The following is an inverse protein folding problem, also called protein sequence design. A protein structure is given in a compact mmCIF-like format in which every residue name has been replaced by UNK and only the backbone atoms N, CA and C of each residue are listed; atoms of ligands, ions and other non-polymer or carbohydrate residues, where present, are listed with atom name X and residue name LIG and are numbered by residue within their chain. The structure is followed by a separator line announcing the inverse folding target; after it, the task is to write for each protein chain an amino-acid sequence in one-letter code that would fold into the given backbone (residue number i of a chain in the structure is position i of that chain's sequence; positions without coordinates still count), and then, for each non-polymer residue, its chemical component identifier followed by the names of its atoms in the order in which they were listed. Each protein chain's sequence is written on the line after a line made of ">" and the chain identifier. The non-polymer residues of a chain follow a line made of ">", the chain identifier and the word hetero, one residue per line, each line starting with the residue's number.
data_IF_053254516952
#
_entry.id   IF_053254516952
#
_cell.length_a   1.000
_cell.length_b   1.000
_cell.length_c   1.000
_cell.angle_alpha   90.00
_cell.angle_beta   90.00
_cell.angle_gamma   90.00
#
_symmetry.space_group_name_H-M   'P 1'
#
loop_
_entity.id
_entity.type
_entity.pdbx_description
1 polymer ?
#
# COMPACT_ATOMS: atom_id res chain seq x y z
N UNK A 1 22.36 35.99 45.44
CA UNK A 1 21.38 35.75 44.87
C UNK A 1 20.66 36.36 43.71
N UNK A 2 21.56 37.72 43.51
CA UNK A 2 21.74 38.85 42.36
C UNK A 2 22.45 38.39 41.15
N UNK A 3 23.41 37.61 40.83
CA UNK A 3 24.19 37.05 40.25
C UNK A 3 23.58 36.60 39.40
N UNK A 4 22.38 35.63 39.72
CA UNK A 4 21.31 34.71 38.90
C UNK A 4 19.92 35.55 38.45
N UNK A 5 20.00 36.85 38.94
CA UNK A 5 18.78 37.51 38.83
C UNK A 5 19.35 38.29 37.51
N UNK A 6 20.67 38.80 37.49
CA UNK A 6 21.39 39.54 35.94
C UNK A 6 22.03 38.26 35.05
N UNK A 7 22.47 37.28 35.33
CA UNK A 7 22.27 36.29 33.95
C UNK A 7 20.91 35.65 33.34
N UNK A 8 19.85 35.69 34.04
CA UNK A 8 18.46 35.96 33.64
C UNK A 8 18.24 36.74 32.39
N UNK A 9 18.35 37.92 33.08
CA UNK A 9 17.92 39.30 32.42
C UNK A 9 18.59 39.43 30.84
N UNK A 10 20.18 39.34 31.11
CA UNK A 10 20.86 39.12 29.61
C UNK A 10 20.13 38.54 28.69
N UNK A 11 19.95 39.12 27.76
CA UNK A 11 19.43 39.09 26.19
C UNK A 11 20.41 38.73 25.18
N UNK A 12 19.90 37.56 24.51
CA UNK A 12 20.39 36.60 23.38
C UNK A 12 19.49 36.99 22.24
N UNK A 13 19.43 37.42 21.37
CA UNK A 13 18.59 37.35 19.94
C UNK A 13 17.61 37.85 20.03
N UNK A 14 17.25 38.81 21.20
CA UNK A 14 15.76 39.74 21.45
C UNK A 14 15.34 38.54 22.80
N UNK A 15 15.99 37.50 23.38
CA UNK A 15 15.19 36.66 24.53
C UNK A 15 16.21 36.53 25.55
N UNK A 16 15.55 35.68 26.70
CA UNK A 16 16.12 35.99 27.70
C UNK A 16 16.18 34.52 27.84
N UNK A 17 17.15 34.31 28.95
CA UNK A 17 17.67 32.78 29.49
C UNK A 17 16.26 31.81 29.73
N UNK A 18 15.37 32.90 30.28
CA UNK A 18 14.22 32.15 30.95
C UNK A 18 13.69 31.62 29.92
N UNK A 19 13.22 32.57 28.55
CA UNK A 19 12.55 32.34 27.58
C UNK A 19 12.89 31.15 26.80
N UNK A 20 13.85 31.04 26.55
CA UNK A 20 14.51 29.58 26.12
C UNK A 20 14.07 28.70 26.94
N UNK A 21 14.65 28.63 28.11
CA UNK A 21 14.29 27.65 29.17
C UNK A 21 12.91 27.21 29.25
N UNK A 22 11.44 27.97 28.96
CA UNK A 22 10.43 27.41 28.81
C UNK A 22 10.00 27.05 27.51
N UNK A 23 10.85 27.37 26.18
CA UNK A 23 10.61 26.50 24.97
C UNK A 23 11.31 25.09 24.93
N UNK A 24 12.25 24.86 26.28
CA UNK A 24 12.85 23.44 25.93
C UNK A 24 12.13 22.99 27.07
N UNK A 25 11.52 23.40 28.07
CA UNK A 25 10.20 22.47 28.99
C UNK A 25 9.11 22.38 27.91
N UNK A 26 8.57 23.06 27.26
CA UNK A 26 7.30 22.59 26.22
C UNK A 26 7.72 21.76 25.09
N UNK A 27 9.21 21.55 24.84
CA UNK A 27 9.18 20.22 24.11
C UNK A 27 9.54 18.98 25.42
N UNK A 28 9.77 19.05 25.91
CA UNK A 28 10.14 18.20 27.23
C UNK A 28 8.59 17.50 27.62
N UNK A 29 7.62 18.42 27.30
CA UNK A 29 6.25 18.14 27.61
C UNK A 29 5.26 17.59 26.91
N UNK A 30 6.16 17.89 25.25
CA UNK A 30 5.45 17.25 24.09
C UNK A 30 6.35 15.63 23.97
N UNK A 31 7.15 15.34 24.65
CA UNK A 31 8.33 14.59 24.32
C UNK A 31 7.46 13.27 25.91
N UNK A 32 7.24 13.64 26.80
CA UNK A 32 6.06 13.22 28.14
C UNK A 32 4.65 12.50 27.67
N UNK A 33 4.41 13.93 27.05
CA UNK A 33 2.52 13.17 26.29
C UNK A 33 2.66 12.13 25.31
N UNK A 34 3.56 12.32 24.71
CA UNK A 34 3.86 11.23 23.34
C UNK A 34 4.68 9.70 24.13
N UNK A 35 4.97 9.63 25.06
CA UNK A 35 5.04 8.10 25.95
C UNK A 35 3.84 8.20 26.56
N UNK A 36 3.01 9.07 27.22
CA UNK A 36 1.38 8.98 28.24
C UNK A 36 0.70 8.37 27.15
N UNK A 37 0.54 9.04 25.63
CA UNK A 37 -0.02 8.45 24.88
C UNK A 37 0.23 7.14 24.16
N UNK A 38 1.62 6.57 23.71
CA UNK A 38 1.85 5.68 23.78
C UNK A 38 1.26 4.64 24.89
N UNK A 39 1.62 4.62 26.52
CA UNK A 39 1.29 3.73 27.16
C UNK A 39 -0.02 3.67 27.14
N UNK A 40 -1.24 4.81 26.69
CA UNK A 40 -2.60 4.76 27.16
C UNK A 40 -3.28 3.98 26.12
N UNK A 41 -2.64 3.87 24.86
CA UNK A 41 -2.91 3.25 23.53
C UNK A 41 -2.61 1.69 24.13
N UNK A 42 -1.50 1.42 24.22
CA UNK A 42 -1.08 0.14 24.61
C UNK A 42 -2.47 -0.41 25.86
N UNK A 43 -2.55 0.36 26.82
CA UNK A 43 -3.02 0.08 27.83
C UNK A 43 -4.63 -0.16 27.77
N UNK A 44 -5.22 0.80 26.79
CA UNK A 44 -6.79 0.82 26.16
C UNK A 44 -7.05 -0.78 25.67
N UNK A 45 -6.03 -1.03 24.86
CA UNK A 45 -6.52 -2.15 23.63
C UNK A 45 -6.32 -3.37 24.71
N UNK A 46 -5.50 -3.48 25.49
CA UNK A 46 -5.65 -4.69 26.51
C UNK A 46 -6.89 -5.23 26.75
N UNK A 47 -7.87 -3.92 27.51
CA UNK A 47 -9.37 -4.38 27.31
C UNK A 47 -10.30 -3.76 26.73
N UNK A 48 -9.60 -3.56 25.18
CA UNK A 48 -10.69 -3.61 24.49
C UNK A 48 -10.66 -5.17 23.59
N UNK A 49 -9.27 -5.55 23.69
CA UNK A 49 -8.77 -6.90 23.03
C UNK A 49 -10.00 -8.10 23.55
N UNK A 50 -10.03 -7.88 24.84
CA UNK A 50 -11.44 -8.69 24.98
C UNK A 50 -12.78 -8.73 25.12
N UNK A 51 -12.89 -7.86 24.06
CA UNK A 51 -14.31 -7.49 23.19
C UNK A 51 -14.33 -7.63 21.94
N UNK A 52 -13.03 -7.59 21.33
CA UNK A 52 -12.75 -7.53 19.69
C UNK A 52 -11.85 -9.06 19.61
N UNK A 53 -12.16 -9.94 18.53
CA UNK A 53 -11.13 -10.96 17.93
C UNK A 53 -10.47 -10.63 17.22
N UNK A 54 -9.82 -9.49 16.65
CA UNK A 54 -9.45 -8.86 15.27
C UNK A 54 -7.87 -8.73 15.22
N UNK A 55 -7.10 -9.09 15.08
CA UNK A 55 -5.43 -9.20 14.84
C UNK A 55 -4.66 -7.56 14.80
N UNK A 56 -6.01 -6.63 13.93
CA UNK A 56 -6.24 -5.62 13.54
C UNK A 56 -5.29 -4.65 14.33
N UNK A 57 -5.97 -4.81 15.51
CA UNK A 57 -6.05 -3.82 17.27
C UNK A 57 -4.60 -3.60 17.11
N UNK A 58 -3.50 -4.71 17.68
CA UNK A 58 -2.23 -4.41 17.76
C UNK A 58 -1.64 -4.15 16.94
N UNK A 59 -1.77 -3.93 15.83
CA UNK A 59 -0.71 -3.60 14.39
C UNK A 59 -1.09 -1.90 14.02
N UNK A 60 -2.20 -1.89 14.06
CA UNK A 60 -2.55 -0.28 14.22
C UNK A 60 -1.54 0.86 15.37
N UNK A 61 -2.00 0.31 16.22
CA UNK A 61 -0.95 0.92 17.55
C UNK A 61 0.52 0.99 16.73
N UNK A 62 1.00 -0.41 16.48
CA UNK A 62 2.29 0.18 16.12
C UNK A 62 2.19 0.82 14.88
N UNK A 63 1.55 1.07 13.59
CA UNK A 63 1.72 2.29 12.44
C UNK A 63 1.52 3.34 13.58
N UNK A 64 0.44 3.38 14.13
CA UNK A 64 0.41 4.94 14.94
C UNK A 64 1.05 5.64 15.79
N UNK A 65 1.84 4.97 16.65
CA UNK A 65 3.11 5.09 17.82
C UNK A 65 4.06 5.96 16.80
N UNK A 66 5.03 5.81 16.08
CA UNK A 66 5.83 6.98 15.80
C UNK A 66 5.48 7.77 15.37
N UNK A 67 4.53 7.79 14.26
CA UNK A 67 3.78 9.41 13.88
C UNK A 67 3.13 10.22 14.91
N UNK A 68 2.50 9.55 16.05
CA UNK A 68 1.55 9.91 16.99
C UNK A 68 2.84 11.14 18.03
N UNK A 69 3.47 10.24 18.27
CA UNK A 69 4.93 10.58 19.08
C UNK A 69 5.61 11.48 18.72
N UNK A 70 5.75 11.91 17.12
CA UNK A 70 6.22 12.84 16.34
C UNK A 70 5.56 14.18 16.29
N UNK A 71 4.30 13.86 16.41
CA UNK A 71 3.65 15.13 16.24
C UNK A 71 2.97 15.72 17.25
N UNK A 72 3.18 15.10 18.41
CA UNK A 72 3.57 15.55 19.58
C UNK A 72 4.44 16.34 20.19
N UNK A 73 5.66 16.34 19.87
CA UNK A 73 6.69 16.64 20.19
C UNK A 73 6.34 17.98 19.06
N UNK A 74 6.36 18.31 17.72
CA UNK A 74 5.99 19.05 17.02
C UNK A 74 5.31 19.75 17.53
N UNK A 75 4.44 19.45 17.99
CA UNK A 75 3.03 20.20 18.94
C UNK A 75 3.97 21.25 19.94
N UNK A 76 4.45 20.30 21.00
CA UNK A 76 5.40 20.98 22.11
C UNK A 76 6.46 22.19 21.42
N UNK A 77 7.32 21.77 20.33
CA UNK A 77 7.80 22.56 19.35
C UNK A 77 7.09 23.95 18.88
N UNK A 78 6.00 23.71 18.57
CA UNK A 78 5.17 24.67 17.88
C UNK A 78 4.34 25.59 19.05
N UNK A 79 4.03 25.17 20.33
CA UNK A 79 3.85 26.05 21.45
C UNK A 79 4.86 26.56 22.18
N UNK A 80 6.24 25.82 21.91
CA UNK A 80 7.20 26.78 22.80
C UNK A 80 7.73 27.91 22.26
N UNK A 81 7.35 27.69 21.06
CA UNK A 81 7.49 29.17 19.50
C UNK A 81 7.04 30.29 20.08
N UNK A 82 5.74 30.51 21.27
CA UNK A 82 4.92 31.38 21.79
C UNK A 82 6.06 31.83 23.02
N UNK A 83 7.16 31.40 23.66
CA UNK A 83 7.85 31.73 25.01
C UNK A 83 9.05 32.53 24.22
N UNK A 84 9.21 32.72 22.79
CA UNK A 84 10.20 32.90 21.95
C UNK A 84 9.67 34.40 21.17
N UNK A 85 10.48 35.18 21.32
CA UNK A 85 10.05 36.69 20.18
C UNK A 85 11.59 36.24 19.24
N UNK A 86 10.62 35.62 17.92
CA UNK A 86 11.44 35.39 16.95
C UNK A 86 10.95 36.73 15.87
N UNK A 87 12.62 37.04 15.08
CA UNK A 87 12.03 37.92 13.80
C UNK A 87 11.54 36.95 13.06
N UNK A 88 10.97 38.22 11.89
CA UNK A 88 10.29 37.58 10.65
C UNK A 88 10.93 36.64 9.91
N UNK A 89 12.31 36.40 9.32
CA UNK A 89 12.55 35.26 8.93
C UNK A 89 12.96 34.04 9.61
N UNK A 90 13.11 34.12 11.01
CA UNK A 90 13.39 32.78 11.36
C UNK A 90 11.62 32.35 12.05
N UNK A 91 10.72 33.08 11.88
CA UNK A 91 9.49 32.59 12.18
C UNK A 91 8.97 31.97 10.80
N UNK A 92 9.40 32.59 9.54
CA UNK A 92 8.51 32.08 8.52
C UNK A 92 9.45 30.20 8.46
N UNK A 93 10.83 30.48 8.47
CA UNK A 93 12.17 29.50 8.62
C UNK A 93 11.45 27.76 9.50
N UNK A 94 10.81 28.73 10.84
CA UNK A 94 10.52 27.86 11.79
C UNK A 94 9.21 27.17 11.19
N UNK A 95 8.18 28.18 10.76
CA UNK A 95 7.31 27.51 9.99
C UNK A 95 7.21 26.31 9.01
N UNK A 96 7.94 26.61 8.11
CA UNK A 96 8.31 25.69 7.11
C UNK A 96 8.67 24.29 7.42
N UNK A 97 9.86 24.44 8.65
CA UNK A 97 10.17 23.44 8.99
C UNK A 97 9.58 22.39 9.93
N UNK A 98 8.51 22.80 10.71
CA UNK A 98 7.47 22.07 11.04
C UNK A 98 6.43 21.75 9.81
N UNK A 99 6.13 22.53 9.17
CA UNK A 99 5.36 22.38 8.22
C UNK A 99 5.98 20.85 7.22
N UNK A 100 6.82 20.97 6.72
CA UNK A 100 7.82 20.08 6.13
C UNK A 100 7.99 18.44 7.10
N UNK A 101 8.11 19.12 8.22
CA UNK A 101 8.26 17.81 9.02
C UNK A 101 6.86 16.71 9.41
N UNK A 102 5.66 17.91 9.55
CA UNK A 102 4.19 17.20 9.26
C UNK A 102 3.93 16.71 7.98
N UNK A 103 4.02 17.29 7.29
CA UNK A 103 3.82 16.68 5.74
C UNK A 103 4.65 14.91 5.34
N UNK A 104 6.15 15.27 6.23
CA UNK A 104 6.83 13.70 5.67
C UNK A 104 5.89 12.83 6.73
N UNK A 105 5.90 13.36 8.05
CA UNK A 105 4.97 12.27 9.08
C UNK A 105 3.93 11.53 8.50
N UNK A 106 2.86 12.55 8.33
CA UNK A 106 1.71 12.06 7.51
C UNK A 106 1.69 11.29 6.34
N UNK A 107 2.79 11.92 5.43
CA UNK A 107 2.92 10.79 3.83
C UNK A 107 3.67 9.43 4.59
N UNK A 108 4.64 9.45 5.31
CA UNK A 108 4.89 7.72 5.96
C UNK A 108 3.86 7.40 6.38
N UNK A 109 3.09 8.18 7.58
CA UNK A 109 1.78 7.44 8.23
C UNK A 109 0.99 6.32 6.70
N UNK A 110 0.65 7.11 6.08
CA UNK A 110 -0.48 6.68 4.90
C UNK A 110 0.46 5.49 4.12
N UNK A 111 1.95 5.93 4.13
CA UNK A 111 2.54 4.13 3.37
C UNK A 111 2.10 3.69 4.64
N UNK A 112 2.10 3.38 5.54
CA UNK A 112 1.90 2.47 6.30
C UNK A 112 1.55 1.96 6.21
N UNK A 113 -0.28 2.65 6.44
CA UNK A 113 -1.61 2.23 6.25
C UNK A 113 -1.83 1.33 4.78
N UNK A 114 -1.71 2.10 4.37
CA UNK A 114 -1.56 1.51 2.85
C UNK A 114 -0.43 -0.03 2.63
N UNK A 115 0.56 -0.16 3.44
CA UNK A 115 0.66 -1.23 3.08
C UNK A 115 0.67 -2.53 4.22
N UNK A 116 -0.37 -1.98 5.65
CA UNK A 116 -1.15 -2.75 6.27
C UNK A 116 -2.37 -3.42 5.58
N UNK A 117 -2.85 -2.25 5.09
CA UNK A 117 -3.92 -2.99 3.97
C UNK A 117 -3.73 -4.05 3.07
N UNK A 118 -2.74 -2.97 2.07
CA UNK A 118 -2.38 -4.43 1.50
C UNK A 118 -2.00 -6.37 2.15
N UNK A 119 -1.35 -5.76 3.30
CA UNK A 119 -0.76 -7.13 3.86
C UNK A 119 -2.08 -8.00 4.43
N UNK A 120 -2.76 -7.20 4.94
CA UNK A 120 -4.25 -8.10 5.52
C UNK A 120 -5.38 -8.65 4.86
N UNK A 121 -5.41 -7.35 3.48
CA UNK A 121 -6.78 -7.21 2.94
C UNK A 121 -6.09 -7.75 1.70
N UNK A 122 -5.34 -7.93 0.48
CA UNK A 122 -4.97 -7.65 -0.86
C UNK A 122 -4.07 -9.06 -0.62
N UNK A 123 -2.78 -9.26 -0.05
CA UNK A 123 -2.22 -10.50 0.09
C UNK A 123 -2.91 -11.96 0.71
N UNK A 124 -4.31 -11.85 1.33
CA UNK A 124 -4.89 -13.06 1.31
C UNK A 124 -6.06 -13.51 0.24
N UNK A 125 -6.32 -12.52 -0.40
CA UNK A 125 -7.03 -12.49 -1.34
C UNK A 125 -5.89 -12.69 -2.66
N UNK A 126 -4.58 -12.55 -3.10
CA UNK A 126 -3.85 -12.89 -3.90
C UNK A 126 -3.35 -14.59 -3.66
N UNK A 127 -3.02 -14.44 -2.98
CA UNK A 127 -2.42 -16.10 -2.12
C UNK A 127 -3.64 -16.80 -2.64
N UNK A 128 -4.39 -16.65 -2.72
CA UNK A 128 -5.72 -17.32 -3.27
C UNK A 128 -5.74 -17.53 -4.94
N UNK A 129 -5.52 -16.70 -5.63
CA UNK A 129 -5.46 -17.00 -7.31
C UNK A 129 -4.22 -17.36 -7.19
N UNK A 130 -3.21 -16.65 -6.74
CA UNK A 130 -1.84 -17.44 -7.31
C UNK A 130 -1.32 -18.69 -7.40
N UNK A 131 -1.79 -19.59 -5.87
CA UNK A 131 -0.98 -20.57 -5.89
C UNK A 131 -1.73 -21.83 -6.30
N UNK A 132 -3.04 -22.04 -7.18
CA UNK A 132 -3.68 -22.70 -8.03
C UNK A 132 -3.74 -22.76 -9.07
N UNK A 133 -3.36 -21.45 -9.77
CA UNK A 133 -3.29 -20.86 -10.87
C UNK A 133 -2.21 -21.96 -11.89
N UNK A 134 -0.62 -21.23 -10.74
CA UNK A 134 0.69 -21.53 -11.27
C UNK A 134 0.63 -23.08 -11.65
N UNK A 135 0.82 -23.44 -10.70
CA UNK A 135 0.92 -24.69 -10.56
C UNK A 135 0.04 -26.23 -11.52
N UNK A 136 -1.09 -25.50 -12.07
CA UNK A 136 -2.05 -26.30 -13.12
C UNK A 136 -1.76 -25.25 -14.73
N UNK A 137 -1.52 -24.13 -14.42
CA UNK A 137 -1.77 -23.52 -15.64
C UNK A 137 0.05 -23.28 -16.31
N UNK A 138 0.93 -23.71 -15.82
CA UNK A 138 2.17 -23.56 -16.19
C UNK A 138 2.27 -24.18 -17.38
N UNK A 139 2.26 -25.46 -16.34
CA UNK A 139 2.58 -26.86 -17.50
C UNK A 139 1.72 -26.65 -19.05
N UNK A 140 0.70 -26.18 -18.77
CA UNK A 140 -0.44 -25.77 -20.17
C UNK A 140 0.34 -24.98 -21.22
N UNK A 141 0.44 -23.75 -20.42
CA UNK A 141 0.98 -22.73 -21.07
C UNK A 141 2.42 -23.05 -22.06
N UNK A 142 3.64 -23.99 -20.68
CA UNK A 142 4.60 -24.35 -21.11
C UNK A 142 4.63 -25.25 -22.65
N UNK A 143 4.03 -26.17 -22.38
CA UNK A 143 3.29 -27.05 -23.93
C UNK A 143 2.38 -26.32 -24.95
N UNK A 144 1.65 -25.36 -24.31
CA UNK A 144 1.04 -24.47 -25.39
C UNK A 144 2.18 -23.64 -26.49
N UNK A 145 2.88 -23.23 -25.33
CA UNK A 145 4.07 -22.45 -26.30
C UNK A 145 5.07 -23.29 -26.92
N UNK A 146 5.71 -24.13 -26.50
CA UNK A 146 6.27 -25.36 -27.39
C UNK A 146 5.50 -25.75 -28.34
N UNK A 147 4.51 -26.14 -28.43
CA UNK A 147 3.44 -26.19 -29.46
C UNK A 147 3.21 -25.43 -30.79
N UNK A 148 3.23 -24.16 -30.55
CA UNK A 148 2.79 -23.28 -31.60
C UNK A 148 4.26 -22.24 -31.47
N UNK A 149 5.14 -22.60 -31.19
CA UNK A 149 6.54 -22.39 -31.65
C UNK A 149 7.35 -23.49 -32.77
N UNK A 150 6.85 -24.78 -32.42
CA UNK A 150 6.55 -25.86 -33.62
C UNK A 150 6.05 -25.79 -34.33
N UNK A 151 4.95 -24.88 -35.26
CA UNK A 151 4.45 -24.67 -36.12
C UNK A 151 5.31 -24.00 -37.26
N UNK A 152 5.06 -24.78 -38.13
CA UNK A 152 5.91 -24.36 -39.51
C UNK A 152 5.29 -22.86 -39.85
N UNK A 153 6.06 -21.85 -40.11
CA UNK A 153 5.43 -20.18 -40.31
C UNK A 153 4.87 -19.56 -39.51
N UNK A 154 5.70 -20.27 -38.15
CA UNK A 154 5.48 -18.74 -36.85
C UNK A 154 6.41 -18.90 -36.22
N UNK A 155 7.03 -17.22 -36.11
CA UNK A 155 8.47 -17.02 -35.59
C UNK A 155 8.51 -17.07 -34.18
N UNK A 156 9.85 -17.87 -34.02
CA UNK A 156 9.88 -18.22 -32.82
C UNK A 156 9.76 -16.95 -31.50
N UNK A 157 11.00 -15.96 -32.13
CA UNK A 157 11.40 -14.84 -31.19
C UNK A 157 10.12 -13.85 -31.61
N UNK A 158 8.82 -13.91 -31.69
CA UNK A 158 7.79 -13.05 -31.41
C UNK A 158 7.02 -13.73 -30.88
N UNK A 159 6.65 -14.86 -30.42
CA UNK A 159 5.43 -15.23 -29.10
C UNK A 159 5.44 -14.64 -27.58
N UNK A 160 4.09 -13.87 -28.17
CA UNK A 160 3.93 -13.16 -26.25
C UNK A 160 2.54 -14.20 -25.91
N UNK A 161 2.39 -14.73 -24.74
CA UNK A 161 1.21 -14.97 -24.11
C UNK A 161 0.84 -14.67 -22.71
N UNK A 162 0.15 -13.67 -22.37
CA UNK A 162 -0.46 -13.08 -21.58
C UNK A 162 -2.05 -13.16 -20.76
N UNK A 163 -1.93 -12.79 -19.25
CA UNK A 163 -3.11 -12.71 -18.86
C UNK A 163 -3.86 -11.14 -19.04
N UNK A 164 -5.14 -11.12 -19.75
CA UNK A 164 -5.52 -9.88 -20.09
C UNK A 164 -6.30 -9.62 -18.74
N UNK A 165 -7.22 -10.32 -18.16
CA UNK A 165 -7.98 -9.98 -17.21
C UNK A 165 -8.63 -11.46 -16.60
N UNK A 166 -9.27 -11.17 -15.04
CA UNK A 166 -9.39 -12.28 -14.49
C UNK A 166 -10.91 -12.25 -14.05
N UNK A 167 -12.06 -12.74 -14.72
CA UNK A 167 -13.33 -12.89 -14.50
C UNK A 167 -13.57 -13.72 -13.27
N UNK A 168 -14.97 -13.42 -12.77
CA UNK A 168 -15.57 -14.09 -11.72
C UNK A 168 -15.00 -15.75 -11.94
N UNK A 169 -15.31 -16.40 -12.88
CA UNK A 169 -14.71 -18.02 -13.13
C UNK A 169 -13.93 -18.03 -14.35
N UNK A 170 -13.37 -17.04 -15.10
CA UNK A 170 -12.87 -17.43 -16.62
C UNK A 170 -11.34 -16.65 -16.36
N UNK A 171 -10.50 -16.96 -16.77
CA UNK A 171 -8.80 -16.39 -17.41
C UNK A 171 -8.82 -15.76 -18.65
N UNK A 172 -9.12 -14.76 -19.08
CA UNK A 172 -8.86 -14.32 -20.78
C UNK A 172 -7.37 -14.10 -20.47
N UNK A 173 -6.89 -14.92 -21.69
CA UNK A 173 -5.29 -15.09 -21.93
C UNK A 173 -5.48 -14.64 -23.43
N UNK A 174 -4.34 -13.86 -23.54
CA UNK A 174 -4.01 -13.44 -25.60
C UNK A 174 -2.99 -14.11 -25.58
N UNK A 175 -2.83 -14.84 -26.55
CA UNK A 175 -1.43 -14.99 -27.63
C UNK A 175 -1.36 -14.50 -28.74
N UNK A 176 -0.55 -13.09 -28.53
CA UNK A 176 -0.07 -13.03 -29.70
C UNK A 176 1.42 -13.33 -30.55
N UNK A 177 1.21 -13.68 -31.72
CA UNK A 177 2.78 -14.39 -32.45
C UNK A 177 2.62 -13.72 -34.07
N UNK A 178 3.56 -13.52 -34.64
CA UNK A 178 4.19 -13.42 -35.83
C UNK A 178 3.72 -14.20 -37.19
N UNK A 179 3.33 -14.42 -37.76
CA UNK A 179 3.67 -15.73 -39.28
C UNK A 179 4.33 -15.39 -39.72
N UNK A 180 5.48 -16.20 -40.55
CA UNK A 180 6.38 -15.66 -41.77
C UNK A 180 5.76 -15.79 -42.82
N UNK A 181 5.08 -17.07 -42.93
CA UNK A 181 4.26 -17.51 -44.20
C UNK A 181 3.40 -17.01 -44.42
N UNK A 182 2.71 -15.85 -44.82
CA UNK A 182 1.68 -15.07 -45.46
C UNK A 182 0.59 -15.76 -46.52
N UNK A 183 1.60 -16.45 -47.25
CA UNK A 183 0.30 -17.66 -48.34
C UNK A 183 -0.35 -18.90 -47.24
N UNK A 184 -0.12 -19.11 -46.25
CA UNK A 184 -0.90 -20.06 -45.55
C UNK A 184 -1.47 -19.59 -44.29
N UNK A 185 -1.32 -18.51 -43.62
CA UNK A 185 -1.67 -17.45 -42.76
C UNK A 185 -2.78 -18.04 -42.05
N UNK A 186 -3.82 -18.51 -42.72
CA UNK A 186 -4.88 -18.88 -42.14
C UNK A 186 -5.39 -20.82 -42.29
N UNK A 187 -4.33 -21.45 -42.29
CA UNK A 187 -3.80 -22.88 -41.86
C UNK A 187 -3.08 -22.41 -40.68
N UNK A 188 -2.23 -21.75 -40.60
CA UNK A 188 -0.88 -21.76 -39.53
C UNK A 188 -1.53 -20.99 -38.63
N UNK A 189 -2.78 -20.20 -38.58
CA UNK A 189 -3.85 -19.99 -37.55
C UNK A 189 -5.00 -20.85 -36.76
N UNK A 190 -5.49 -21.57 -37.84
CA UNK A 190 -6.31 -22.71 -37.41
C UNK A 190 -5.39 -23.86 -36.36
N UNK A 191 -4.42 -24.21 -37.34
CA UNK A 191 -3.46 -25.12 -36.44
C UNK A 191 -2.73 -24.57 -34.79
N UNK A 192 -2.56 -23.24 -34.75
CA UNK A 192 -2.50 -22.53 -33.42
C UNK A 192 -3.54 -22.64 -32.46
N UNK A 193 -4.92 -22.24 -33.06
CA UNK A 193 -5.70 -22.24 -32.07
C UNK A 193 -6.40 -23.96 -31.97
N UNK A 194 -6.32 -24.69 -32.66
CA UNK A 194 -6.26 -25.84 -32.78
C UNK A 194 -5.47 -26.62 -31.54
N UNK A 195 -3.98 -26.41 -31.56
CA UNK A 195 -3.38 -26.48 -30.90
C UNK A 195 -3.23 -26.71 -29.07
N UNK A 196 -3.63 -25.07 -29.29
CA UNK A 196 -3.86 -24.39 -28.00
C UNK A 196 -5.44 -25.21 -27.37
N UNK A 197 -6.64 -25.40 -27.93
CA UNK A 197 -7.68 -26.23 -28.04
C UNK A 197 -7.39 -27.92 -27.39
N UNK A 198 -6.75 -28.58 -27.95
CA UNK A 198 -6.29 -29.38 -27.66
C UNK A 198 -5.67 -29.54 -26.60
N UNK A 199 -4.62 -28.90 -26.12
CA UNK A 199 -3.73 -28.93 -24.47
C UNK A 199 -4.46 -27.99 -23.63
N UNK A 200 -5.30 -27.93 -23.88
CA UNK A 200 -6.85 -27.40 -22.69
C UNK A 200 -7.25 -28.25 -22.17
N UNK A 201 -8.05 -29.11 -23.53
CA UNK A 201 -8.78 -30.35 -23.39
C UNK A 201 -7.94 -31.36 -22.56
N UNK A 202 -6.82 -31.46 -23.17
CA UNK A 202 -5.97 -32.76 -22.56
C UNK A 202 -5.24 -32.34 -20.85
N UNK A 203 -6.10 -31.43 -20.40
CA UNK A 203 -5.42 -30.63 -18.89
C UNK A 203 -6.82 -30.37 -18.32
N UNK A 204 -7.77 -30.74 -19.26
CA UNK A 204 -9.20 -30.96 -18.16
C UNK A 204 -10.14 -29.48 -18.34
N UNK A 205 -8.94 -28.27 -18.54
CA UNK A 205 -9.46 -27.11 -18.69
C UNK A 205 -10.31 -26.97 -20.36
N UNK A 206 -12.05 -26.23 -19.90
CA UNK A 206 -12.63 -26.21 -20.83
C UNK A 206 -12.74 -24.46 -21.18
N UNK A 207 -12.68 -23.97 -22.07
CA UNK A 207 -13.03 -22.99 -22.77
C UNK A 207 -14.38 -22.01 -22.04
N UNK A 208 -14.15 -21.18 -21.27
CA UNK A 208 -15.70 -20.64 -21.01
C UNK A 208 -15.97 -19.62 -22.06
N UNK A 209 -17.74 -20.16 -22.07
CA UNK A 209 -18.85 -19.80 -22.79
C UNK A 209 -18.91 -17.97 -22.26
N UNK A 210 -18.96 -17.06 -23.20
CA UNK A 210 -19.48 -15.50 -22.72
C UNK A 210 -20.74 -16.14 -21.70
N UNK A 211 -20.85 -15.74 -20.46
CA UNK A 211 -21.89 -15.82 -19.34
C UNK A 211 -22.74 -14.30 -19.21
N UNK A 212 -23.53 -14.29 -19.30
CA UNK A 212 -24.59 -13.29 -19.05
C UNK A 212 -25.58 -13.71 -17.75
N UNK A 213 -25.58 -12.48 -16.87
CA UNK A 213 -26.44 -12.76 -15.65
C UNK A 213 -28.00 -12.13 -16.09
N UNK A 214 -29.16 -12.87 -15.93
CA UNK A 214 -29.98 -12.92 -16.28
C UNK A 214 -30.91 -12.68 -15.50
N UNK A 215 -31.22 -11.20 -14.19
CA UNK A 215 -32.30 -11.29 -13.45
C UNK A 215 -33.95 -11.45 -13.66
N UNK A 216 -34.09 -12.61 -13.29
CA UNK A 216 -35.45 -13.14 -13.16
C UNK A 216 -36.36 -12.47 -11.83
N UNK A 217 -36.91 -11.31 -12.33
CA UNK A 217 -37.94 -10.63 -11.39
C UNK A 217 -39.26 -11.28 -11.82
N UNK A 218 -39.58 -12.61 -10.29
CA UNK A 218 -41.06 -12.94 -10.42
C UNK A 218 -42.03 -12.26 -9.87
N UNK A 219 -43.01 -12.01 -10.60
CA UNK A 219 -43.96 -11.15 -10.60
C UNK A 219 -45.42 -11.40 -10.15
N UNK A 220 -45.46 -13.34 -9.85
CA UNK A 220 -46.49 -13.42 -9.00
C UNK A 220 -46.65 -13.34 -7.60
N UNK A 221 -46.55 -12.41 -6.73
CA UNK A 221 -46.90 -11.83 -5.92
C UNK A 221 -48.39 -11.14 -5.51
N UNK A 222 -49.03 -11.48 -6.17
CA UNK A 222 -50.80 -10.99 -5.70
C UNK A 222 -51.70 -12.15 -5.40
#
# INVERSE_FOLDING_TARGET
>A
MDFYRSLLNETYFNNTISQYLFFFVCIVIGIISGKIVYYIFKGQLRKLATKSETKLDDYLIDIFEEPIFLLLIAMGVWVGKFCLTLNILAEKFFGNIIFVLFSMTVTWLVIRLIDMLVKHYIDPLVAKSESKLDDQILPIISKSTKTIVSIQGVNPNNLTIRSVNFGPFSLDVEIVYWITDMANWKSITHEVNMSVKRNLDNAGIEMAFPTETHYVINQNSS
#
